data_IF_851087482991
#
_entry.id   IF_851087482991
#
_cell.length_a   1.000
_cell.length_b   1.000
_cell.length_c   1.000
_cell.angle_alpha   90.00
_cell.angle_beta   90.00
_cell.angle_gamma   90.00
#
_symmetry.space_group_name_H-M   'P 1'
#
loop_
_entity.id
_entity.type
_entity.pdbx_description
1 polymer ?
#
# COMPACT_ATOMS: atom_id res chain seq x y z
N UNK A 1 34.50 76.00 35.77
CA UNK A 1 35.00 75.16 34.60
C UNK A 1 34.32 76.08 32.77
N UNK A 2 35.12 76.07 32.20
CA UNK A 2 35.52 77.21 31.42
C UNK A 2 33.92 77.44 30.35
N UNK A 3 33.23 78.08 30.18
CA UNK A 3 31.83 77.53 29.06
C UNK A 3 32.03 77.24 28.25
N UNK A 4 33.25 77.73 27.11
CA UNK A 4 33.13 76.87 26.00
C UNK A 4 33.81 75.57 26.30
N UNK A 5 34.45 74.90 26.94
CA UNK A 5 34.83 73.63 26.98
C UNK A 5 33.64 72.77 26.89
N UNK A 6 32.35 73.16 28.16
CA UNK A 6 31.35 72.68 28.10
C UNK A 6 30.32 72.78 27.30
N UNK A 7 30.25 73.20 26.08
CA UNK A 7 29.43 73.29 24.98
C UNK A 7 30.38 72.47 23.88
N UNK A 8 31.52 72.48 23.55
CA UNK A 8 32.33 71.07 23.07
C UNK A 8 32.24 70.09 23.27
N UNK A 9 32.19 70.10 24.69
CA UNK A 9 31.62 68.65 25.13
C UNK A 9 30.48 68.34 24.72
N UNK A 10 29.55 68.86 25.35
CA UNK A 10 27.84 68.89 24.87
C UNK A 10 27.60 68.58 23.78
N UNK A 11 28.33 69.08 22.53
CA UNK A 11 28.37 68.77 21.44
C UNK A 11 28.98 67.58 20.57
N UNK A 12 30.07 67.20 21.16
CA UNK A 12 30.51 66.16 20.70
C UNK A 12 29.63 64.43 21.63
N UNK A 13 29.09 64.69 22.64
CA UNK A 13 28.07 63.73 22.91
C UNK A 13 26.98 63.99 22.70
N UNK A 14 26.25 64.87 21.63
CA UNK A 14 25.44 65.18 21.08
C UNK A 14 25.38 64.39 19.99
N UNK A 15 26.55 64.33 18.74
CA UNK A 15 27.00 63.78 17.50
C UNK A 15 26.76 61.98 18.22
N UNK A 16 27.69 61.85 19.35
CA UNK A 16 28.03 60.24 19.28
C UNK A 16 26.55 59.63 19.56
N UNK A 17 25.58 60.81 20.39
CA UNK A 17 24.34 59.66 20.59
C UNK A 17 23.76 59.79 19.38
N UNK A 18 23.88 60.24 18.49
CA UNK A 18 22.77 60.95 17.10
C UNK A 18 23.39 59.79 16.09
N UNK A 19 25.05 59.26 16.01
CA UNK A 19 25.63 58.19 15.61
C UNK A 19 25.49 57.02 15.89
N UNK A 20 25.32 56.50 17.49
CA UNK A 20 24.87 55.72 17.73
C UNK A 20 23.50 55.24 17.67
N UNK A 21 22.40 56.26 17.69
CA UNK A 21 20.93 55.98 17.54
C UNK A 21 20.74 55.71 15.60
N UNK A 22 21.74 55.98 14.87
CA UNK A 22 21.53 55.97 13.53
C UNK A 22 21.44 54.40 13.32
N UNK A 23 22.98 53.84 13.96
CA UNK A 23 23.40 52.64 13.89
C UNK A 23 22.54 51.50 14.06
N UNK A 24 21.77 51.81 15.51
CA UNK A 24 21.02 51.34 15.74
C UNK A 24 19.38 51.10 15.37
N UNK A 25 18.99 51.79 14.09
CA UNK A 25 18.00 52.32 13.36
C UNK A 25 18.50 51.12 12.34
N UNK A 26 19.44 51.64 11.05
CA UNK A 26 20.02 50.81 9.96
C UNK A 26 19.83 49.28 10.51
N UNK A 27 20.33 48.92 11.59
CA UNK A 27 20.66 47.76 12.20
C UNK A 27 19.37 47.07 12.52
N UNK A 28 18.02 47.60 13.03
CA UNK A 28 17.02 46.97 13.34
C UNK A 28 16.30 47.07 11.83
N UNK A 29 16.34 48.13 10.78
CA UNK A 29 15.70 48.65 9.58
C UNK A 29 16.33 47.15 8.75
N UNK A 30 17.30 46.43 8.87
CA UNK A 30 18.19 45.18 7.86
C UNK A 30 17.04 43.96 8.69
N UNK A 31 16.95 43.78 10.30
CA UNK A 31 16.60 42.65 11.13
C UNK A 31 15.21 42.48 10.30
N UNK A 32 14.17 43.77 10.32
CA UNK A 32 12.59 44.12 9.91
C UNK A 32 12.60 43.84 8.59
N UNK A 33 13.54 43.88 7.45
CA UNK A 33 13.45 43.48 6.27
C UNK A 33 13.65 41.67 5.93
N UNK A 34 14.54 41.73 6.84
CA UNK A 34 15.04 39.60 6.84
C UNK A 34 13.45 38.98 7.27
N UNK A 35 13.55 39.62 7.98
CA UNK A 35 11.89 38.95 8.98
C UNK A 35 10.92 39.10 8.10
N UNK A 36 10.55 40.04 7.27
CA UNK A 36 9.38 40.18 5.78
C UNK A 36 9.67 39.18 4.79
N UNK A 37 11.24 39.58 4.33
CA UNK A 37 11.38 37.89 3.28
C UNK A 37 10.88 36.50 3.86
N UNK A 38 11.40 36.33 5.46
CA UNK A 38 10.77 35.12 6.09
C UNK A 38 9.34 34.71 6.43
N UNK A 39 8.82 36.05 6.33
CA UNK A 39 7.13 36.01 6.36
C UNK A 39 6.68 35.54 5.28
N UNK A 40 7.09 36.08 4.39
CA UNK A 40 6.43 36.05 3.15
C UNK A 40 6.65 34.83 2.38
N UNK A 41 7.91 33.74 3.06
CA UNK A 41 8.09 32.57 2.46
C UNK A 41 6.91 31.64 3.01
N UNK A 42 6.71 31.94 4.59
CA UNK A 42 6.06 31.20 5.08
C UNK A 42 4.71 31.42 4.93
N UNK A 43 4.15 32.28 4.17
CA UNK A 43 2.93 32.84 4.12
C UNK A 43 2.46 31.60 2.68
N UNK A 44 4.08 31.23 1.72
CA UNK A 44 3.93 30.72 0.43
C UNK A 44 3.46 28.70 0.87
N UNK A 45 4.81 29.11 1.98
CA UNK A 45 4.29 27.61 2.17
C UNK A 45 3.03 27.09 2.66
N UNK A 46 2.63 28.24 3.76
CA UNK A 46 1.11 27.66 4.14
C UNK A 46 -0.33 28.21 3.21
N UNK A 47 0.30 28.55 2.04
CA UNK A 47 -0.62 28.41 0.54
C UNK A 47 -1.00 27.61 -0.03
N UNK A 48 0.35 26.70 -0.01
CA UNK A 48 0.64 25.63 -0.69
C UNK A 48 0.27 24.24 0.29
N UNK A 49 0.36 24.54 1.10
CA UNK A 49 -0.01 23.12 2.33
C UNK A 49 -1.77 23.41 2.44
N UNK A 50 -2.06 24.77 2.60
CA UNK A 50 -4.01 24.41 2.45
C UNK A 50 -4.07 24.03 1.48
N UNK A 51 -3.33 24.52 -0.17
CA UNK A 51 -3.86 23.51 -1.09
C UNK A 51 -4.25 21.87 -1.13
N UNK A 52 -2.83 21.44 -0.86
CA UNK A 52 -2.43 20.23 -0.30
C UNK A 52 -3.50 19.43 0.65
N UNK A 53 -3.69 19.93 1.79
CA UNK A 53 -5.01 19.73 2.27
C UNK A 53 -6.40 19.71 2.13
N UNK A 54 -6.51 20.50 1.35
CA UNK A 54 -7.67 20.65 0.58
C UNK A 54 -8.02 19.32 -0.19
N UNK A 55 -7.05 19.19 -1.38
CA UNK A 55 -6.82 18.12 -1.98
C UNK A 55 -6.97 17.14 -1.39
N UNK A 56 -6.57 16.72 -0.22
CA UNK A 56 -6.59 15.52 0.51
C UNK A 56 -7.92 15.21 1.00
N UNK A 57 -8.75 16.66 1.50
CA UNK A 57 -9.96 16.57 2.22
C UNK A 57 -10.83 16.04 0.74
N UNK A 58 -10.98 16.62 -0.68
CA UNK A 58 -11.19 16.34 -1.39
C UNK A 58 -11.36 14.29 -1.98
N UNK A 59 -10.47 14.16 -1.88
CA UNK A 59 -10.12 12.90 -2.07
C UNK A 59 -10.42 11.58 -1.10
N UNK A 60 -10.39 12.15 0.52
CA UNK A 60 -11.62 11.48 1.31
C UNK A 60 -12.96 11.57 1.24
N UNK A 61 -13.14 12.68 0.99
CA UNK A 61 -14.77 12.89 0.48
C UNK A 61 -15.30 11.56 -0.31
N UNK A 62 -14.85 11.83 -1.65
CA UNK A 62 -15.12 10.90 -2.77
C UNK A 62 -14.66 9.07 -2.26
N UNK A 63 -14.09 9.12 -1.41
CA UNK A 63 -13.63 7.66 -0.91
C UNK A 63 -14.93 7.14 0.11
N UNK A 64 -15.03 8.28 1.05
CA UNK A 64 -16.34 8.00 1.96
C UNK A 64 -17.65 7.93 1.36
N UNK A 65 -17.56 8.63 0.21
CA UNK A 65 -18.62 8.88 -0.82
C UNK A 65 -19.32 7.19 -1.62
N UNK A 66 -18.30 6.76 -2.04
CA UNK A 66 -17.30 5.51 -3.07
C UNK A 66 -18.00 4.16 -1.42
N UNK A 67 -17.40 4.50 -0.62
CA UNK A 67 -17.85 3.60 0.44
C UNK A 67 -18.81 3.59 1.02
N UNK A 68 -19.67 4.79 0.77
CA UNK A 68 -21.42 4.45 1.30
C UNK A 68 -22.03 3.93 0.02
N UNK A 69 -21.97 4.07 -1.21
CA UNK A 69 -22.36 3.38 -2.22
C UNK A 69 -21.69 2.02 -2.44
N UNK A 70 -20.99 1.43 -1.93
CA UNK A 70 -20.60 -0.04 -1.82
C UNK A 70 -21.81 -0.65 -0.46
N UNK A 71 -21.79 0.21 0.34
CA UNK A 71 -22.71 -0.41 1.74
C UNK A 71 -24.21 -0.68 1.00
N UNK A 72 -24.74 0.64 0.76
CA UNK A 72 -26.10 0.50 0.25
C UNK A 72 -26.24 -0.68 -1.27
N UNK A 73 -24.84 -0.78 -2.18
CA UNK A 73 -25.27 -1.87 -2.83
C UNK A 73 -25.12 -3.02 -2.00
N UNK A 74 -24.05 -3.46 -1.03
CA UNK A 74 -24.70 -4.46 -0.52
C UNK A 74 -25.69 -5.10 0.43
N UNK A 75 -26.26 -4.22 1.11
CA UNK A 75 -27.24 -4.00 2.13
C UNK A 75 -28.26 -4.36 0.98
N UNK A 76 -28.85 -3.87 -0.40
CA UNK A 76 -29.44 -4.00 -1.47
C UNK A 76 -29.32 -5.70 -1.79
N UNK A 77 -28.80 -6.20 -1.84
CA UNK A 77 -28.06 -7.45 -2.20
C UNK A 77 -28.38 -8.13 -1.34
N UNK A 78 -28.04 -8.25 -0.06
CA UNK A 78 -28.23 -8.80 1.29
C UNK A 78 -29.89 -9.22 1.41
N UNK A 79 -30.44 -8.30 1.36
CA UNK A 79 -31.90 -7.93 1.35
C UNK A 79 -33.02 -8.50 0.17
N UNK A 80 -32.06 -8.54 -0.98
CA UNK A 80 -32.87 -9.38 -1.92
C UNK A 80 -32.19 -10.59 -1.68
N UNK A 81 -31.51 -11.28 -1.32
CA UNK A 81 -31.00 -12.69 -1.17
C UNK A 81 -32.01 -13.54 0.15
N UNK A 82 -31.97 -12.39 1.24
CA UNK A 82 -32.82 -12.80 2.36
C UNK A 82 -34.56 -12.70 1.84
N UNK A 83 -35.28 -11.81 0.32
CA UNK A 83 -36.19 -12.12 0.26
C UNK A 83 -36.48 -13.48 -0.83
N UNK A 84 -35.90 -13.30 -1.35
CA UNK A 84 -35.62 -15.51 -2.42
C UNK A 84 -35.54 -16.05 -0.92
N UNK A 85 -34.82 -16.40 -0.27
CA UNK A 85 -34.65 -17.29 0.91
C UNK A 85 -36.05 -17.48 1.64
N UNK A 86 -36.67 -16.38 1.59
CA UNK A 86 -37.69 -16.62 2.32
C UNK A 86 -38.99 -17.13 1.39
N UNK A 87 -38.54 -16.60 0.29
CA UNK A 87 -39.73 -17.32 -1.13
C UNK A 87 -39.25 -19.15 -0.95
N UNK A 88 -38.07 -19.04 -1.25
CA UNK A 88 -37.49 -20.49 -1.53
C UNK A 88 -38.22 -21.49 -0.34
N UNK A 89 -37.90 -20.39 1.04
CA UNK A 89 -38.47 -21.84 2.23
C UNK A 89 -40.17 -22.13 2.17
N UNK A 90 -41.04 -20.67 1.63
CA UNK A 90 -42.38 -20.96 1.68
C UNK A 90 -42.60 -21.67 0.30
N UNK A 91 -42.09 -22.02 -0.81
CA UNK A 91 -41.80 -23.32 -1.85
C UNK A 91 -41.33 -24.28 -1.32
N UNK A 92 -40.53 -24.45 -0.68
CA UNK A 92 -39.94 -25.77 0.58
C UNK A 92 -41.29 -25.78 1.37
N UNK A 93 -41.77 -25.39 2.00
CA UNK A 93 -42.96 -25.90 3.19
C UNK A 93 -44.24 -26.21 2.24
N UNK A 94 -44.36 -25.79 1.13
CA UNK A 94 -45.79 -26.53 0.30
C UNK A 94 -45.13 -27.39 -0.24
N UNK A 95 -43.97 -27.46 -0.51
CA UNK A 95 -43.67 -29.19 -1.09
C UNK A 95 -43.54 -29.40 -0.16
N UNK A 96 -43.11 -29.36 0.72
CA UNK A 96 -43.11 -30.16 2.16
C UNK A 96 -44.18 -31.29 2.77
N UNK A 97 -45.63 -30.10 2.33
CA UNK A 97 -46.74 -30.47 2.97
C UNK A 97 -47.11 -31.52 1.72
N UNK A 98 -46.97 -30.80 0.59
CA UNK A 98 -47.29 -32.05 -0.64
C UNK A 98 -46.41 -33.17 -0.58
N UNK A 99 -45.20 -33.66 -0.08
CA UNK A 99 -44.26 -33.95 0.37
C UNK A 99 -45.22 -35.08 1.31
N UNK A 100 -45.40 -34.61 2.61
CA UNK A 100 -46.09 -35.45 3.69
C UNK A 100 -47.47 -36.13 3.25
N UNK A 101 -47.92 -35.49 2.02
CA UNK A 101 -48.96 -36.07 1.23
C UNK A 101 -48.77 -37.22 0.73
N UNK A 102 -47.61 -37.31 -0.34
CA UNK A 102 -47.41 -38.40 -1.02
C UNK A 102 -46.18 -39.60 -0.07
N UNK A 103 -45.66 -38.83 1.23
CA UNK A 103 -45.15 -39.77 1.69
C UNK A 103 -45.38 -40.70 2.85
N UNK A 104 -46.72 -40.36 2.78
CA UNK A 104 -47.46 -41.74 3.54
C UNK A 104 -47.83 -42.71 2.46
N UNK A 105 -47.19 -42.56 1.02
CA UNK A 105 -47.25 -43.97 -0.36
C UNK A 105 -46.30 -44.43 -0.31
N UNK A 106 -45.04 -44.08 0.19
CA UNK A 106 -43.28 -44.59 -0.21
C UNK A 106 -42.72 -44.55 0.79
N UNK A 107 -42.44 -45.81 1.58
CA UNK A 107 -41.49 -46.06 2.87
C UNK A 107 -40.13 -46.40 1.97
N UNK A 108 -38.76 -46.02 1.95
CA UNK A 108 -37.75 -46.11 2.31
C UNK A 108 -36.58 -45.92 1.63
N UNK A 109 -35.58 -44.64 2.24
CA UNK A 109 -34.11 -44.60 1.80
C UNK A 109 -34.01 -43.20 1.06
N UNK A 110 -33.11 -42.44 1.56
CA UNK A 110 -32.86 -40.75 2.19
C UNK A 110 -31.61 -40.52 0.64
N UNK A 111 -30.86 -39.74 0.43
CA UNK A 111 -30.39 -38.24 1.56
C UNK A 111 -30.16 -37.02 0.49
N UNK A 112 -29.32 -35.91 1.15
CA UNK A 112 -29.71 -34.48 0.90
C UNK A 112 -29.28 -32.97 -0.05
N UNK A 113 -29.66 -32.02 -0.07
CA UNK A 113 -29.07 -30.68 -0.42
C UNK A 113 -27.77 -30.42 -0.90
N UNK A 114 -28.64 -29.10 -1.08
CA UNK A 114 -27.59 -27.79 -1.46
C UNK A 114 -26.38 -27.37 -2.55
N UNK A 115 -26.98 -26.83 -3.95
CA UNK A 115 -26.29 -25.51 -4.17
C UNK A 115 -24.58 -25.45 -4.73
N UNK A 116 -24.18 -26.26 -6.09
CA UNK A 116 -22.73 -25.71 -6.28
C UNK A 116 -23.15 -26.83 -7.84
N UNK A 117 -23.22 -26.46 -8.93
CA UNK A 117 -23.81 -27.26 -9.47
C UNK A 117 -22.38 -27.90 -10.57
N UNK A 118 -21.18 -28.12 -9.73
CA UNK A 118 -20.28 -29.72 -10.04
C UNK A 118 -21.92 -30.42 -9.59
N UNK A 119 -22.58 -31.39 -10.33
CA UNK A 119 -22.54 -32.41 -10.33
C UNK A 119 -22.46 -33.75 -10.72
N UNK A 120 -21.60 -34.48 -9.96
CA UNK A 120 -21.36 -35.85 -10.19
C UNK A 120 -20.51 -35.99 -11.17
N UNK A 121 -19.39 -34.92 -11.19
CA UNK A 121 -18.67 -35.05 -12.49
C UNK A 121 -18.78 -34.53 -13.82
N UNK A 122 -19.63 -33.86 -14.03
CA UNK A 122 -19.98 -32.73 -15.07
C UNK A 122 -20.14 -31.56 -15.06
N UNK A 123 -18.90 -30.29 -15.76
CA UNK A 123 -19.21 -29.06 -15.03
C UNK A 123 -19.83 -28.37 -16.59
N UNK A 124 -21.29 -27.45 -16.81
CA UNK A 124 -21.16 -26.81 -17.31
C UNK A 124 -20.90 -25.16 -17.57
N UNK A 125 -20.48 -24.53 -18.82
CA UNK A 125 -19.69 -23.46 -18.61
C UNK A 125 -19.81 -22.25 -19.52
N UNK A 126 -19.05 -21.53 -19.35
CA UNK A 126 -19.07 -20.20 -20.61
C UNK A 126 -21.12 -20.01 -21.18
N UNK A 127 -21.57 -20.41 -20.89
CA UNK A 127 -23.08 -20.51 -21.06
C UNK A 127 -23.86 -18.57 -21.60
N UNK A 128 -23.69 -18.59 -22.88
CA UNK A 128 -24.10 -17.43 -23.71
C UNK A 128 -25.63 -17.66 -24.17
N UNK A 129 -26.16 -16.58 -24.69
CA UNK A 129 -27.14 -16.19 -25.53
C UNK A 129 -26.93 -15.50 -26.17
N UNK A 130 -26.84 -15.44 -27.48
CA UNK A 130 -26.22 -15.25 -28.45
C UNK A 130 -27.51 -14.35 -29.53
N UNK A 131 -28.05 -13.32 -29.06
CA UNK A 131 -28.88 -12.77 -30.61
C UNK A 131 -28.95 -13.31 -32.28
N UNK A 132 -30.00 -13.66 -32.75
CA UNK A 132 -29.97 -13.92 -34.23
C UNK A 132 -31.44 -13.22 -34.67
N UNK A 133 -31.73 -12.76 -35.80
CA UNK A 133 -32.55 -12.16 -36.69
C UNK A 133 -33.97 -12.18 -36.15
N UNK A 134 -34.48 -13.16 -35.47
CA UNK A 134 -35.98 -14.10 -35.21
C UNK A 134 -35.61 -15.00 -33.81
N UNK A 135 -34.43 -15.69 -33.63
CA UNK A 135 -34.76 -16.18 -32.18
C UNK A 135 -33.16 -16.67 -31.95
N UNK A 136 -33.01 -16.40 -30.69
CA UNK A 136 -31.66 -16.41 -30.25
C UNK A 136 -30.73 -17.77 -30.07
N UNK A 137 -29.43 -17.44 -29.83
CA UNK A 137 -29.03 -19.47 -30.04
C UNK A 137 -28.56 -19.36 -28.83
N UNK A 138 -28.55 -20.84 -28.07
CA UNK A 138 -27.96 -20.98 -26.67
C UNK A 138 -26.43 -21.78 -27.14
N UNK A 139 -24.86 -20.96 -26.55
CA UNK A 139 -24.18 -21.71 -26.34
C UNK A 139 -23.57 -21.75 -25.72
N UNK A 140 -22.61 -23.09 -25.37
CA UNK A 140 -21.97 -23.44 -23.96
C UNK A 140 -21.07 -24.10 -23.86
N UNK A 141 -20.19 -24.40 -23.14
CA UNK A 141 -19.42 -25.72 -23.03
C UNK A 141 -19.54 -26.82 -21.39
N UNK A 142 -19.13 -27.74 -22.22
CA UNK A 142 -19.22 -29.19 -20.86
C UNK A 142 -18.07 -29.21 -20.41
N UNK A 143 -17.68 -29.84 -19.06
CA UNK A 143 -16.57 -30.46 -18.87
C UNK A 143 -16.32 -31.20 -18.15
N UNK A 144 -15.68 -32.65 -18.60
CA UNK A 144 -15.43 -33.62 -17.91
C UNK A 144 -14.41 -33.93 -16.23
N UNK A 145 -15.15 -33.50 -15.11
CA UNK A 145 -14.59 -33.26 -14.16
C UNK A 145 -13.99 -34.53 -13.34
N UNK A 146 -13.99 -35.57 -14.00
CA UNK A 146 -14.00 -36.95 -13.81
C UNK A 146 -12.46 -37.44 -14.13
N UNK A 147 -11.94 -38.43 -12.85
CA UNK A 147 -10.95 -38.65 -13.60
C UNK A 147 -10.82 -39.93 -15.02
N UNK A 148 -11.98 -40.27 -15.88
CA UNK A 148 -12.71 -41.65 -16.24
C UNK A 148 -13.23 -40.57 -17.31
N UNK A 149 -12.97 -41.85 -18.34
CA UNK A 149 -13.34 -40.93 -19.91
C UNK A 149 -14.84 -41.26 -19.87
N UNK A 150 -15.71 -40.07 -20.61
CA UNK A 150 -16.99 -40.48 -21.18
C UNK A 150 -17.28 -40.79 -22.18
N UNK A 151 -17.47 -41.91 -22.74
CA UNK A 151 -18.30 -41.87 -23.91
C UNK A 151 -19.12 -40.98 -24.81
N UNK A 152 -20.37 -40.44 -23.88
CA UNK A 152 -21.30 -39.89 -24.16
C UNK A 152 -22.13 -39.08 -23.30
N UNK A 153 -22.19 -37.68 -23.42
CA UNK A 153 -22.33 -36.78 -22.62
C UNK A 153 -23.96 -36.12 -23.85
N UNK A 154 -24.74 -36.16 -23.31
CA UNK A 154 -26.05 -35.41 -23.16
C UNK A 154 -26.31 -34.02 -22.95
N UNK A 155 -26.50 -33.12 -23.66
CA UNK A 155 -26.74 -31.78 -23.03
C UNK A 155 -28.30 -31.79 -23.53
N UNK A 156 -29.27 -31.04 -22.81
CA UNK A 156 -30.84 -31.07 -22.75
C UNK A 156 -31.31 -30.03 -22.86
N UNK A 157 -31.93 -29.35 -23.55
CA UNK A 157 -32.58 -27.72 -23.21
C UNK A 157 -33.86 -28.10 -22.96
N UNK A 158 -34.09 -28.04 -22.15
CA UNK A 158 -35.94 -27.21 -21.86
C UNK A 158 -35.93 -25.60 -21.79
N UNK A 159 -37.44 -25.50 -22.12
CA UNK A 159 -37.40 -24.04 -22.93
C UNK A 159 -38.91 -24.32 -22.24
N UNK A 160 -39.14 -23.16 -21.98
CA UNK A 160 -40.65 -22.60 -21.04
C UNK A 160 -41.01 -21.10 -21.67
N UNK A 161 -42.20 -21.44 -21.94
CA UNK A 161 -43.02 -20.01 -21.92
C UNK A 161 -42.94 -19.04 -20.84
N UNK A 162 -43.57 -17.82 -21.23
CA UNK A 162 -43.70 -16.36 -20.27
C UNK A 162 -44.58 -17.11 -19.04
N UNK A 163 -45.27 -18.59 -19.28
CA UNK A 163 -46.19 -18.81 -18.00
C UNK A 163 -45.53 -20.06 -17.27
N UNK A 164 -44.20 -20.49 -17.82
CA UNK A 164 -43.95 -21.53 -16.89
C UNK A 164 -44.28 -22.41 -17.68
N UNK A 165 -44.92 -22.74 -18.62
CA UNK A 165 -45.43 -24.17 -18.92
C UNK A 165 -44.33 -24.37 -20.26
N UNK A 166 -43.80 -25.89 -20.10
CA UNK A 166 -42.96 -26.48 -21.30
C UNK A 166 -43.27 -26.23 -22.28
N UNK A 167 -42.68 -25.32 -23.07
CA UNK A 167 -43.19 -25.22 -24.63
C UNK A 167 -42.16 -26.12 -25.32
N UNK A 168 -40.88 -26.55 -25.33
CA UNK A 168 -40.49 -27.55 -26.35
C UNK A 168 -38.58 -27.94 -25.16
N UNK A 169 -38.24 -29.27 -25.79
CA UNK A 169 -37.56 -29.41 -25.86
C UNK A 169 -36.12 -30.03 -26.47
N UNK A 170 -34.77 -29.51 -26.37
CA UNK A 170 -33.81 -30.18 -27.29
C UNK A 170 -32.55 -31.35 -27.00
N UNK A 171 -32.09 -31.86 -27.40
CA UNK A 171 -31.26 -32.95 -27.01
C UNK A 171 -29.82 -32.51 -27.78
N UNK A 172 -28.74 -32.68 -27.38
CA UNK A 172 -27.42 -32.68 -28.53
C UNK A 172 -26.58 -33.71 -27.86
N UNK A 173 -25.94 -34.53 -28.21
CA UNK A 173 -25.16 -35.43 -27.67
C UNK A 173 -23.12 -34.84 -27.66
N UNK A 174 -22.61 -34.95 -27.26
CA UNK A 174 -21.33 -34.86 -27.36
C UNK A 174 -20.69 -36.19 -26.58
N UNK A 175 -19.90 -36.54 -27.90
CA UNK A 175 -18.95 -37.75 -27.55
C UNK A 175 -17.74 -37.67 -27.56
N UNK A 176 -17.28 -38.71 -26.95
CA UNK A 176 -15.93 -38.68 -26.19
C UNK A 176 -15.45 -37.91 -25.70
N UNK A 177 -15.48 -37.65 -24.51
CA UNK A 177 -15.24 -36.46 -23.50
C UNK A 177 -14.14 -36.92 -22.68
N UNK A 178 -12.67 -36.78 -23.24
CA UNK A 178 -12.10 -37.42 -22.11
C UNK A 178 -11.89 -36.49 -20.58
N UNK A 179 -10.78 -37.38 -19.82
CA UNK A 179 -10.95 -36.71 -18.33
C UNK A 179 -10.15 -34.80 -18.80
N UNK A 180 -10.48 -33.55 -17.68
CA UNK A 180 -10.66 -32.41 -17.76
C UNK A 180 -10.58 -31.63 -19.27
N UNK A 181 -11.71 -32.86 -19.87
CA UNK A 181 -11.33 -32.06 -21.42
C UNK A 181 -12.71 -31.36 -21.62
N UNK A 182 -12.72 -30.18 -22.15
CA UNK A 182 -13.97 -29.40 -22.52
C UNK A 182 -14.38 -29.13 -23.74
N UNK A 183 -15.78 -29.30 -24.21
CA UNK A 183 -15.98 -29.23 -25.56
C UNK A 183 -17.33 -28.48 -25.65
N UNK A 184 -17.65 -27.62 -26.53
CA UNK A 184 -18.67 -26.67 -26.82
C UNK A 184 -20.01 -27.36 -27.59
N UNK A 185 -21.18 -26.58 -26.90
CA UNK A 185 -22.37 -27.22 -27.43
C UNK A 185 -22.92 -26.17 -28.08
N UNK A 186 -23.68 -26.09 -29.41
CA UNK A 186 -25.12 -25.03 -29.69
C UNK A 186 -26.44 -25.78 -29.95
N UNK A 187 -26.80 -24.65 -29.03
CA UNK A 187 -28.72 -24.88 -30.35
C UNK A 187 -29.46 -23.49 -30.83
N UNK A 188 -29.05 -24.09 -31.87
CA UNK A 188 -29.28 -22.75 -33.22
C UNK A 188 -30.41 -22.26 -32.96
N UNK A 189 -31.25 -21.08 -32.86
CA UNK A 189 -32.26 -20.45 -33.02
C UNK A 189 -33.34 -20.99 -32.12
N UNK A 190 -33.13 -21.36 -30.76
CA UNK A 190 -33.83 -22.34 -29.93
C UNK A 190 -34.73 -21.10 -28.97
N UNK A 191 -34.25 -19.86 -28.95
CA UNK A 191 -35.20 -18.58 -27.64
C UNK A 191 -35.99 -17.86 -28.32
N UNK A 192 -37.13 -17.58 -27.96
CA UNK A 192 -37.85 -16.44 -28.12
C UNK A 192 -37.75 -15.23 -27.36
N UNK A 193 -38.15 -13.95 -27.42
CA UNK A 193 -37.55 -13.06 -26.70
C UNK A 193 -38.81 -12.92 -25.26
N UNK A 194 -37.76 -13.16 -23.96
CA UNK A 194 -38.28 -13.35 -22.81
C UNK A 194 -39.12 -15.05 -22.31
N UNK A 195 -38.57 -15.70 -23.17
CA UNK A 195 -38.92 -17.60 -22.72
C UNK A 195 -37.19 -17.08 -22.00
N UNK A 196 -38.28 -18.21 -20.76
CA UNK A 196 -36.60 -19.10 -20.19
C UNK A 196 -36.48 -20.39 -20.37
N UNK A 197 -35.17 -20.74 -19.88
CA UNK A 197 -34.62 -21.86 -19.84
C UNK A 197 -34.38 -22.93 -18.92
N UNK A 198 -33.91 -24.00 -19.08
CA UNK A 198 -33.08 -25.12 -18.45
C UNK A 198 -32.49 -25.98 -19.19
N UNK A 199 -31.47 -25.94 -18.26
CA UNK A 199 -30.11 -27.12 -19.51
C UNK A 199 -29.73 -27.88 -18.56
N UNK A 200 -29.78 -29.25 -18.87
CA UNK A 200 -29.33 -30.35 -17.97
C UNK A 200 -27.53 -30.94 -19.32
N UNK A 201 -26.64 -31.16 -18.21
CA UNK A 201 -26.10 -32.13 -19.69
C UNK A 201 -25.60 -33.71 -18.88
N UNK A 202 -26.09 -34.58 -19.16
CA UNK A 202 -25.65 -36.03 -18.55
C UNK A 202 -25.41 -37.04 -19.13
N UNK A 203 -23.94 -36.92 -18.51
CA UNK A 203 -22.81 -38.66 -18.72
C UNK A 203 -23.11 -39.91 -18.26
N UNK A 204 -22.16 -41.13 -18.33
CA UNK A 204 -22.36 -42.57 -18.09
C UNK A 204 -22.01 -42.66 -16.35
N UNK A 205 -21.56 -41.34 -16.20
CA UNK A 205 -21.03 -41.05 -14.82
C UNK A 205 -21.50 -39.74 -14.08
N UNK A 206 -22.03 -39.21 -14.24
CA UNK A 206 -22.59 -37.87 -13.91
C UNK A 206 -23.59 -36.47 -14.59
N UNK A 207 -24.33 -36.08 -14.03
CA UNK A 207 -25.09 -34.91 -14.55
C UNK A 207 -24.82 -33.42 -14.35
N UNK A 208 -24.86 -32.70 -14.71
CA UNK A 208 -25.11 -30.95 -14.45
C UNK A 208 -26.86 -30.82 -14.86
N UNK A 209 -26.83 -29.23 -13.66
CA UNK A 209 -28.03 -28.82 -14.73
C UNK A 209 -27.73 -27.20 -13.91
N UNK A 210 -28.33 -26.51 -14.55
CA UNK A 210 -28.74 -25.08 -14.85
C UNK A 210 -30.29 -24.55 -15.02
N UNK A 211 -30.54 -24.19 -13.86
CA UNK A 211 -32.15 -23.54 -14.18
C UNK A 211 -31.70 -21.86 -13.43
N UNK A 212 -32.35 -21.20 -14.62
CA UNK A 212 -32.71 -19.82 -15.16
C UNK A 212 -31.55 -19.11 -15.86
N UNK A 213 -31.88 -17.95 -17.07
CA UNK A 213 -31.10 -17.15 -18.32
C UNK A 213 -30.34 -16.30 -16.90
N UNK A 214 -30.97 -15.90 -15.82
CA UNK A 214 -30.56 -14.87 -15.13
C UNK A 214 -29.39 -15.37 -14.32
N UNK A 215 -28.90 -16.40 -13.89
CA UNK A 215 -28.17 -17.32 -13.31
C UNK A 215 -27.06 -17.34 -14.12
N UNK A 216 -27.20 -17.95 -15.77
CA UNK A 216 -26.32 -17.41 -16.77
C UNK A 216 -25.69 -16.14 -16.87
N UNK A 217 -26.68 -15.33 -16.63
CA UNK A 217 -25.81 -13.86 -16.87
C UNK A 217 -25.36 -13.54 -15.77
N UNK A 218 -25.52 -13.84 -14.25
CA UNK A 218 -24.59 -13.74 -13.40
C UNK A 218 -23.49 -14.57 -13.52
N UNK A 219 -23.48 -15.79 -13.81
CA UNK A 219 -22.41 -16.26 -13.89
C UNK A 219 -21.29 -15.55 -15.04
N UNK A 220 -21.96 -15.32 -15.97
CA UNK A 220 -21.11 -14.49 -16.81
C UNK A 220 -20.21 -13.29 -16.56
N UNK A 221 -21.39 -12.54 -15.63
CA UNK A 221 -21.08 -11.22 -14.83
C UNK A 221 -19.58 -11.34 -13.70
N UNK A 222 -19.51 -12.50 -12.98
CA UNK A 222 -18.98 -12.88 -12.24
C UNK A 222 -17.24 -13.37 -13.19
N UNK A 223 -17.69 -14.38 -14.18
CA UNK A 223 -16.58 -14.14 -15.42
C UNK A 223 -15.38 -13.04 -15.23
N UNK A 224 -16.50 -12.21 -16.01
CA UNK A 224 -15.34 -10.67 -16.55
C UNK A 224 -15.40 -9.94 -14.78
N UNK A 225 -15.78 -10.07 -13.85
CA UNK A 225 -15.39 -9.66 -12.71
C UNK A 225 -14.05 -10.35 -12.39
N UNK A 226 -13.98 -11.18 -12.63
CA UNK A 226 -12.75 -11.96 -12.02
C UNK A 226 -11.48 -11.90 -12.84
N UNK A 227 -11.77 -11.56 -14.50
CA UNK A 227 -10.46 -10.95 -15.54
C UNK A 227 -10.10 -9.50 -14.83
N UNK A 228 -10.79 -8.87 -14.57
CA UNK A 228 -10.50 -7.12 -13.86
C UNK A 228 -9.55 -7.52 -12.71
N UNK A 229 -10.10 -8.23 -11.80
CA UNK A 229 -9.67 -8.41 -10.53
C UNK A 229 -8.00 -9.15 -10.92
N UNK A 230 -7.93 -10.32 -11.55
CA UNK A 230 -6.40 -10.26 -11.82
C UNK A 230 -5.44 -9.10 -12.90
N UNK A 231 -6.38 -8.88 -13.78
CA UNK A 231 -5.85 -6.93 -14.39
C UNK A 231 -5.10 -6.47 -13.51
N UNK A 232 -6.11 -5.63 -12.58
CA UNK A 232 -5.73 -4.75 -11.35
C UNK A 232 -4.54 -5.10 -10.47
N UNK A 233 -4.72 -7.05 -9.95
CA UNK A 233 -3.18 -7.34 -8.97
C UNK A 233 -2.18 -7.28 -10.27
N UNK A 234 -1.97 -7.54 -11.48
CA UNK A 234 -0.56 -7.55 -12.33
C UNK A 234 -0.67 -5.64 -12.15
N UNK A 235 -1.54 -4.95 -12.64
CA UNK A 235 -1.01 -3.32 -12.77
C UNK A 235 -0.77 -2.95 -11.00
N UNK A 236 -0.89 -3.53 -10.16
CA UNK A 236 -0.46 -3.11 -8.67
C UNK A 236 0.54 -3.63 -8.39
N UNK A 237 1.56 -5.15 -8.59
CA UNK A 237 2.23 -5.47 -8.79
C UNK A 237 3.47 -4.41 -9.83
N UNK A 238 2.92 -4.08 -11.20
CA UNK A 238 3.77 -3.52 -12.11
C UNK A 238 3.85 -1.82 -11.24
N UNK A 239 3.15 -1.15 -10.39
CA UNK A 239 3.35 -0.24 -10.06
C UNK A 239 4.30 -0.29 -8.56
N UNK A 240 3.92 -1.44 -7.90
CA UNK A 240 4.88 -1.59 -6.41
C UNK A 240 6.43 -2.13 -7.28
N UNK A 241 6.74 -2.43 -8.24
CA UNK A 241 7.71 -2.61 -8.77
C UNK A 241 8.70 -1.36 -9.22
N UNK A 242 7.33 -0.25 -9.62
CA UNK A 242 7.94 1.42 -10.29
C UNK A 242 8.12 2.10 -9.38
N UNK A 243 7.73 1.47 -7.81
CA UNK A 243 8.25 2.61 -7.09
C UNK A 243 9.62 2.42 -6.21
N UNK A 244 9.99 1.55 -6.66
CA UNK A 244 11.45 1.67 -6.85
C UNK A 244 12.34 1.53 -5.74
N UNK A 245 11.48 1.72 -4.26
CA UNK A 245 12.48 1.33 -3.19
C UNK A 245 11.72 0.66 -1.99
N UNK A 246 12.57 -0.16 -1.24
CA UNK A 246 11.86 -1.04 -0.12
C UNK A 246 12.16 -0.46 0.82
N UNK A 247 10.86 -0.43 2.03
CA UNK A 247 11.45 0.63 3.01
C UNK A 247 10.72 -0.32 4.55
N UNK A 248 11.41 -0.01 5.27
CA UNK A 248 11.28 -0.91 6.49
C UNK A 248 11.02 0.26 8.01
N UNK A 249 10.04 0.15 8.64
CA UNK A 249 9.91 0.44 9.63
C UNK A 249 10.58 0.12 10.86
N UNK A 250 11.61 0.90 11.47
CA UNK A 250 12.50 0.14 12.75
C UNK A 250 12.05 1.15 13.65
N UNK A 251 11.65 0.56 14.74
CA UNK A 251 11.07 0.84 16.15
C UNK A 251 11.90 0.46 16.99
N UNK A 252 12.13 1.43 18.32
CA UNK A 252 13.22 0.84 19.25
C UNK A 252 14.16 0.55 18.99
N UNK A 253 14.95 -0.84 19.51
CA UNK A 253 15.79 -1.42 19.34
C UNK A 253 16.20 -2.06 18.15
N UNK A 254 15.02 -1.99 17.14
CA UNK A 254 15.27 -2.78 16.30
C UNK A 254 15.94 -2.17 14.95
N UNK A 255 15.89 -0.46 15.17
CA UNK A 255 17.38 0.55 14.78
C UNK A 255 18.51 -0.20 14.65
N UNK A 256 19.28 -0.64 15.99
CA UNK A 256 20.82 -0.69 16.02
C UNK A 256 20.93 -2.27 15.49
N UNK A 257 20.12 -3.17 15.50
CA UNK A 257 20.31 -4.94 14.90
C UNK A 257 20.49 -4.47 13.52
N UNK A 258 19.59 -3.61 12.44
CA UNK A 258 19.76 -3.61 11.28
C UNK A 258 20.85 -2.78 10.83
N UNK A 259 21.22 -1.45 11.08
CA UNK A 259 21.96 -0.67 10.86
C UNK A 259 23.34 -1.60 11.39
N UNK A 260 23.71 -1.78 12.27
CA UNK A 260 25.00 -2.77 12.37
C UNK A 260 25.26 -3.94 12.06
N UNK A 261 24.29 -4.65 11.44
CA UNK A 261 24.51 -5.64 10.29
C UNK A 261 24.54 -5.02 8.83
N UNK A 262 24.21 -3.81 8.55
CA UNK A 262 24.54 -3.16 7.30
C UNK A 262 25.42 -2.67 7.37
N UNK A 263 26.07 -2.01 8.53
CA UNK A 263 27.43 -1.24 8.34
C UNK A 263 28.37 -2.63 8.11
N UNK A 264 28.34 -3.20 9.04
CA UNK A 264 29.32 -4.77 8.68
C UNK A 264 29.60 -5.04 7.37
N UNK A 265 28.59 -5.03 6.40
CA UNK A 265 28.47 -5.47 5.07
C UNK A 265 28.65 -4.39 4.26
N UNK A 266 28.47 -3.20 4.90
CA UNK A 266 29.22 -1.91 3.68
C UNK A 266 30.11 -1.97 2.99
N UNK A 267 30.53 -1.86 1.91
CA UNK A 267 31.51 -2.40 0.80
C UNK A 267 32.21 -1.18 0.01
N UNK A 268 31.00 -0.13 0.08
CA UNK A 268 31.39 1.17 -1.15
C UNK A 268 32.15 2.28 -0.36
N UNK A 269 30.93 2.38 0.07
CA UNK A 269 30.77 4.02 0.84
C UNK A 269 29.70 4.13 2.43
N UNK A 270 29.92 5.04 3.55
CA UNK A 270 29.39 5.15 4.71
C UNK A 270 29.31 6.84 4.85
N UNK A 271 28.09 7.51 4.91
CA UNK A 271 27.91 8.73 5.00
C UNK A 271 27.11 8.40 6.04
N UNK A 272 27.26 9.51 7.39
CA UNK A 272 26.73 9.61 8.30
C UNK A 272 26.50 11.06 8.78
N UNK A 273 25.17 11.77 8.78
CA UNK A 273 24.90 13.17 9.39
C UNK A 273 24.10 12.52 10.78
N UNK A 274 24.80 13.46 11.58
CA UNK A 274 24.26 13.09 13.28
C UNK A 274 24.34 14.32 14.26
N UNK A 275 23.27 14.88 14.38
CA UNK A 275 22.81 15.56 15.83
C UNK A 275 23.54 15.19 16.67
N UNK A 276 23.27 13.81 17.61
CA UNK A 276 23.92 13.10 18.69
C UNK A 276 24.46 12.20 18.57
N UNK A 277 25.94 12.24 18.70
CA UNK A 277 27.09 11.32 18.56
C UNK A 277 27.96 10.63 19.47
N UNK A 278 27.45 10.57 21.02
CA UNK A 278 27.85 9.98 22.19
C UNK A 278 29.18 8.74 22.15
N UNK A 279 30.38 9.05 22.35
CA UNK A 279 31.44 7.96 22.46
C UNK A 279 31.81 8.00 23.98
N UNK A 280 30.92 7.09 24.50
CA UNK A 280 31.78 7.00 26.07
C UNK A 280 32.59 5.79 26.28
N UNK A 281 34.16 6.01 26.66
CA UNK A 281 35.12 5.04 26.99
C UNK A 281 34.71 4.66 28.26
N UNK A 282 34.04 4.85 29.24
CA UNK A 282 34.05 4.75 30.69
C UNK A 282 32.71 3.78 30.96
N UNK A 283 31.77 3.68 30.25
CA UNK A 283 30.24 3.29 30.28
C UNK A 283 30.39 1.44 30.23
N UNK A 284 29.77 0.77 31.34
CA UNK A 284 29.95 -0.58 31.35
C UNK A 284 29.08 -1.06 29.89
N UNK A 285 29.02 -2.19 29.48
CA UNK A 285 28.31 -2.40 28.67
C UNK A 285 26.72 -2.88 28.99
N UNK A 286 26.00 -2.65 27.69
CA UNK A 286 26.16 -2.65 26.42
C UNK A 286 26.23 -1.02 26.04
N UNK A 287 27.15 -0.47 25.37
CA UNK A 287 27.06 0.61 24.87
C UNK A 287 26.69 0.73 23.27
N UNK A 288 25.75 0.90 22.92
CA UNK A 288 25.28 0.50 21.51
C UNK A 288 26.03 1.53 20.67
N UNK A 289 26.02 2.95 20.93
CA UNK A 289 26.42 4.22 20.53
C UNK A 289 28.01 3.54 20.00
N UNK A 290 28.94 2.94 21.11
CA UNK A 290 30.17 2.69 20.89
C UNK A 290 30.12 2.01 19.64
N UNK A 291 29.75 0.72 20.19
CA UNK A 291 29.31 -0.35 18.84
C UNK A 291 29.23 0.12 17.34
N UNK A 292 28.31 1.35 17.51
CA UNK A 292 28.15 2.01 15.95
C UNK A 292 29.19 2.69 15.42
N UNK A 293 29.45 3.15 16.77
CA UNK A 293 30.85 4.37 15.95
C UNK A 293 32.19 3.63 15.60
N UNK A 294 31.89 2.18 16.75
CA UNK A 294 32.92 1.34 16.33
C UNK A 294 32.88 0.18 14.94
N UNK A 295 31.91 0.04 14.02
CA UNK A 295 31.91 -0.40 13.39
C UNK A 295 32.24 0.66 11.93
N UNK A 296 32.31 1.97 11.92
CA UNK A 296 32.61 3.20 11.10
C UNK A 296 34.02 2.30 11.16
N UNK A 297 34.79 2.71 11.89
CA UNK A 297 36.26 2.73 12.28
C UNK A 297 36.67 1.32 11.62
N UNK A 298 35.71 -0.03 11.31
CA UNK A 298 36.18 -1.09 11.05
C UNK A 298 35.68 -1.14 9.61
N UNK A 299 34.67 -0.65 9.19
CA UNK A 299 34.68 -0.03 7.94
C UNK A 299 35.39 0.63 6.83
N UNK A 300 36.20 1.47 7.57
CA UNK A 300 37.27 2.17 7.64
C UNK A 300 38.32 1.32 7.32
N UNK A 301 38.80 0.45 8.35
CA UNK A 301 39.93 -0.25 7.58
C UNK A 301 40.10 -1.29 6.88
N UNK A 302 38.52 -2.03 6.20
CA UNK A 302 37.97 -2.49 5.48
C UNK A 302 38.41 -1.61 4.05
N UNK A 303 38.86 -0.59 3.96
CA UNK A 303 38.46 0.15 3.20
C UNK A 303 37.48 1.08 2.44
N UNK A 304 36.65 1.35 2.99
CA UNK A 304 35.17 1.68 2.82
C UNK A 304 34.93 3.59 3.10
N UNK A 305 34.82 4.55 2.13
CA UNK A 305 34.93 5.64 1.95
C UNK A 305 33.59 5.44 3.44
N UNK A 306 34.37 6.11 4.57
CA UNK A 306 33.85 7.00 5.55
C UNK A 306 33.95 8.22 5.88
N UNK A 307 32.31 8.79 5.48
CA UNK A 307 32.54 10.49 6.08
C UNK A 307 31.51 10.45 6.94
N UNK A 308 31.70 11.41 8.36
CA UNK A 308 30.88 11.55 9.40
C UNK A 308 30.30 13.26 9.24
N UNK A 309 29.24 13.68 9.15
CA UNK A 309 28.94 14.83 9.88
C UNK A 309 28.40 14.73 11.52
N UNK A 310 29.20 15.66 12.41
CA UNK A 310 28.14 15.54 13.51
C UNK A 310 28.06 17.14 13.99
N UNK A 311 26.88 17.63 14.48
CA UNK A 311 26.20 18.67 14.81
C UNK A 311 27.17 19.20 15.82
N UNK A 312 27.83 20.41 15.55
CA UNK A 312 28.61 21.21 17.08
C UNK A 312 27.99 22.20 17.31
N UNK A 313 27.60 23.04 16.84
CA UNK A 313 26.93 24.28 17.20
C UNK A 313 25.51 24.57 16.65
N UNK A 314 24.58 24.95 17.45
CA UNK A 314 23.38 25.27 17.25
C UNK A 314 22.76 26.18 17.73
N UNK A 315 21.66 26.83 17.40
CA UNK A 315 21.26 27.94 18.46
C UNK A 315 20.77 28.04 19.91
N UNK A 316 21.04 27.25 20.22
CA UNK A 316 20.95 27.05 21.59
C UNK A 316 22.54 26.97 22.19
N UNK A 317 23.33 26.73 21.75
CA UNK A 317 24.90 26.42 22.00
C UNK A 317 25.81 25.40 21.56
N UNK A 318 26.76 24.69 22.43
CA UNK A 318 27.48 23.74 21.64
C UNK A 318 27.06 22.69 22.37
N UNK A 319 27.23 21.40 21.07
CA UNK A 319 26.99 20.06 21.78
C UNK A 319 28.61 19.35 21.44
N UNK A 320 29.31 20.00 23.00
CA UNK A 320 30.96 19.68 23.65
C UNK A 320 31.33 18.03 23.23
N UNK A 321 29.80 17.27 24.27
CA UNK A 321 29.60 16.11 24.12
C UNK A 321 29.68 15.32 22.81
N UNK A 322 29.68 16.09 21.49
CA UNK A 322 30.07 15.29 20.40
C UNK A 322 31.22 14.95 20.26
N UNK A 323 32.00 16.17 20.68
CA UNK A 323 33.78 15.77 20.68
C UNK A 323 34.48 14.74 20.50
N UNK A 324 33.98 13.82 21.63
CA UNK A 324 34.34 12.78 22.18
C UNK A 324 34.65 11.94 20.73
N UNK A 325 33.06 11.63 20.66
CA UNK A 325 33.19 11.11 18.94
C UNK A 325 33.49 11.37 18.00
N UNK A 326 33.73 12.62 17.41
CA UNK A 326 34.93 12.91 16.48
C UNK A 326 36.10 12.90 16.54
N UNK A 327 36.50 13.31 17.69
CA UNK A 327 38.35 13.17 18.08
C UNK A 327 38.91 11.27 18.07
N UNK A 328 37.23 10.92 18.57
CA UNK A 328 38.46 9.25 18.55
C UNK A 328 37.65 8.88 17.11
N UNK A 329 36.79 8.76 16.15
CA UNK A 329 36.92 8.74 14.94
C UNK A 329 37.74 9.55 13.90
N UNK A 330 38.27 10.30 14.58
CA UNK A 330 39.46 11.20 13.38
C UNK A 330 40.48 10.25 13.65
N UNK A 331 41.51 10.13 14.56
CA UNK A 331 42.30 9.18 15.50
C UNK A 331 42.11 8.20 14.99
N UNK A 332 40.99 7.49 14.39
CA UNK A 332 41.16 6.19 13.97
C UNK A 332 40.73 6.27 12.40
N UNK A 333 41.47 7.26 11.55
CA UNK A 333 41.85 7.82 10.05
C UNK A 333 40.49 8.24 9.59
N UNK A 334 39.29 7.68 10.27
CA UNK A 334 37.62 8.36 9.53
C UNK A 334 37.23 10.10 9.27
N UNK A 335 36.75 9.93 8.07
CA UNK A 335 36.77 11.50 7.58
C UNK A 335 35.54 11.93 8.52
N UNK A 336 36.23 12.61 9.93
CA UNK A 336 35.00 13.49 10.28
C UNK A 336 34.76 14.99 10.21
N UNK A 337 33.87 15.95 9.85
CA UNK A 337 33.33 16.91 10.30
C UNK A 337 32.46 17.63 11.26
N UNK A 338 33.07 18.83 11.82
CA UNK A 338 32.50 19.10 13.20
C UNK A 338 31.64 20.11 11.95
N UNK A 339 30.23 20.55 12.16
CA UNK A 339 29.36 21.09 11.97
C UNK A 339 29.02 22.53 13.07
N UNK A 340 29.97 23.56 12.45
CA UNK A 340 29.82 24.80 13.53
C UNK A 340 28.97 26.13 13.47
N UNK A 341 28.29 25.72 12.44
CA UNK A 341 27.38 26.88 12.15
C UNK A 341 26.45 26.96 13.44
N UNK A 342 25.59 28.18 13.79
CA UNK A 342 24.86 28.52 14.38
C UNK A 342 23.18 28.04 14.30
N UNK A 343 22.45 27.71 12.83
CA UNK A 343 21.80 27.19 12.76
C UNK A 343 21.57 25.86 13.21
N UNK A 344 20.52 24.73 12.91
CA UNK A 344 19.91 23.48 13.82
C UNK A 344 19.93 22.77 12.54
N UNK A 345 20.91 21.75 12.12
CA UNK A 345 20.18 20.65 11.22
C UNK A 345 19.57 19.30 12.05
N UNK A 346 19.64 18.86 13.25
CA UNK A 346 19.08 18.27 14.05
C UNK A 346 18.83 16.60 12.84
N UNK A 347 19.73 16.43 11.92
CA UNK A 347 19.51 15.41 10.93
C UNK A 347 19.89 13.93 11.50
N UNK A 348 19.66 12.92 11.63
CA UNK A 348 19.72 11.32 12.08
C UNK A 348 19.66 10.55 10.83
N UNK A 349 20.79 10.58 9.77
CA UNK A 349 20.92 10.36 8.21
C UNK A 349 22.03 9.68 8.39
N UNK A 350 21.87 7.92 8.03
CA UNK A 350 22.76 7.61 7.36
C UNK A 350 22.75 6.83 6.24
N UNK A 351 23.75 6.70 5.71
CA UNK A 351 23.67 6.35 4.06
C UNK A 351 24.69 5.15 3.89
N UNK A 352 24.69 4.28 3.28
CA UNK A 352 25.40 3.17 3.14
C UNK A 352 25.13 2.39 1.51
N UNK A 353 26.93 3.00 0.71
CA UNK A 353 26.44 1.87 -0.15
C UNK A 353 25.86 2.81 -1.42
N UNK A 354 25.63 3.96 -1.74
CA UNK A 354 24.57 5.18 -2.12
C UNK A 354 23.40 4.21 -2.41
N UNK A 355 22.82 3.72 -1.53
CA UNK A 355 21.59 2.57 -1.63
C UNK A 355 20.80 2.40 -0.81
N UNK A 356 21.43 2.11 0.42
CA UNK A 356 20.85 1.91 2.20
C UNK A 356 20.37 3.00 2.35
N UNK A 357 19.60 3.60 3.23
CA UNK A 357 19.55 4.40 3.59
C UNK A 357 18.78 4.65 5.22
N UNK A 358 19.15 4.82 6.00
CA UNK A 358 18.44 4.73 7.76
C UNK A 358 17.95 6.82 7.69
N UNK A 359 17.06 6.74 8.33
CA UNK A 359 16.25 8.40 8.30
C UNK A 359 15.12 8.38 9.77
N UNK A 360 15.17 9.10 10.43
CA UNK A 360 14.31 9.21 11.62
C UNK A 360 14.58 9.80 13.12
N UNK A 361 14.40 9.69 14.15
CA UNK A 361 14.90 9.65 15.31
C UNK A 361 15.48 9.39 16.44
N UNK A 362 16.20 8.43 16.01
CA UNK A 362 17.54 7.63 16.69
C UNK A 362 18.89 8.37 16.24
N UNK A 363 18.96 9.15 17.58
CA UNK A 363 20.62 9.94 17.39
C UNK A 363 21.52 8.39 17.88
N UNK A 364 22.59 8.54 17.88
CA UNK A 364 23.72 7.70 18.40
C UNK A 364 24.09 8.09 19.60
N UNK A 365 23.28 8.23 20.72
CA UNK A 365 23.95 8.41 21.88
C UNK A 365 23.31 6.84 22.88
N UNK A 366 23.68 6.25 23.73
CA UNK A 366 22.61 5.22 24.49
C UNK A 366 21.16 5.55 24.95
N UNK A 367 20.62 6.70 25.46
CA UNK A 367 19.16 6.36 25.55
C UNK A 367 18.39 6.26 24.27
N UNK A 368 18.81 7.31 23.42
CA UNK A 368 18.12 6.52 22.03
C UNK A 368 18.19 5.72 21.28
N UNK A 369 19.55 4.97 21.24
CA UNK A 369 19.57 3.65 21.07
C UNK A 369 18.83 2.45 21.82
N UNK A 370 18.46 2.55 23.15
CA UNK A 370 18.37 1.48 24.29
C UNK A 370 16.76 1.41 24.68
N UNK A 371 16.68 2.66 25.68
CA UNK A 371 15.62 3.08 26.47
C UNK A 371 14.46 3.98 26.13
N UNK A 372 14.99 4.74 24.97
CA UNK A 372 14.06 5.67 24.10
C UNK A 372 13.17 4.88 23.20
N UNK A 373 11.74 5.68 22.88
CA UNK A 373 10.58 5.26 22.23
C UNK A 373 11.20 6.24 20.84
N UNK A 374 11.90 5.40 19.78
CA UNK A 374 12.30 6.00 18.68
C UNK A 374 11.45 4.94 17.42
N UNK A 375 11.37 6.00 15.98
CA UNK A 375 10.85 5.26 15.21
C UNK A 375 12.10 6.00 14.06
N UNK A 376 12.18 4.89 12.99
CA UNK A 376 13.24 5.29 12.13
C UNK A 376 12.85 4.09 10.63
N UNK A 377 13.36 4.96 9.43
CA UNK A 377 13.05 4.05 8.36
C UNK A 377 14.33 3.55 7.43
N UNK A 378 14.53 2.72 7.42
CA UNK A 378 15.86 2.08 6.41
C UNK A 378 14.86 1.96 4.64
N UNK A 379 14.94 2.83 4.08
CA UNK A 379 14.92 2.84 2.71
C UNK A 379 15.97 2.44 1.82
N UNK A 380 15.93 1.20 0.60
CA UNK A 380 16.75 1.12 0.02
C UNK A 380 16.08 1.62 -1.66
N UNK A 381 17.12 2.61 -1.90
CA UNK A 381 16.78 3.21 -3.27
C UNK A 381 18.15 4.14 -4.05
N UNK A 382 18.76 3.62 -4.84
CA UNK A 382 19.74 4.54 -5.47
C UNK A 382 19.63 5.74 -5.76
N UNK A 383 18.21 6.26 -6.33
CA UNK A 383 17.68 7.12 -6.82
C UNK A 383 17.82 7.86 -5.67
N UNK A 384 16.80 7.77 -4.02
CA UNK A 384 16.50 8.84 -2.90
C UNK A 384 18.27 8.53 -2.63
N UNK A 385 18.92 7.87 -2.39
CA UNK A 385 19.96 7.90 -2.14
C UNK A 385 20.81 9.30 -2.54
N UNK A 386 20.76 9.35 -3.77
CA UNK A 386 21.61 10.24 -5.02
C UNK A 386 21.04 11.47 -4.14
N UNK A 387 19.39 11.70 -4.13
CA UNK A 387 19.04 13.10 -4.04
C UNK A 387 19.58 13.56 -2.82
N UNK A 388 19.07 12.67 -1.81
CA UNK A 388 19.76 13.02 -0.29
C UNK A 388 21.65 13.35 -0.09
N UNK A 389 22.32 12.41 -0.77
CA UNK A 389 23.81 12.84 -1.07
C UNK A 389 23.78 14.06 -1.33
N UNK A 390 23.10 14.60 -2.51
CA UNK A 390 23.17 16.37 -3.10
C UNK A 390 22.70 17.05 -2.22
N UNK A 391 21.85 16.99 -1.53
CA UNK A 391 21.79 18.21 -0.47
C UNK A 391 23.04 18.05 0.80
N UNK A 392 23.56 16.51 1.56
CA UNK A 392 24.40 16.94 2.38
C UNK A 392 25.39 17.80 1.52
N UNK A 393 25.93 16.73 0.90
CA UNK A 393 26.77 17.97 0.07
C UNK A 393 27.15 19.28 -0.52
N UNK A 394 25.61 19.67 -0.78
CA UNK A 394 25.16 20.83 -1.04
C UNK A 394 25.34 22.00 0.70
N UNK A 395 25.25 21.08 1.53
CA UNK A 395 25.07 21.90 2.83
C UNK A 395 25.99 21.48 3.66
N UNK A 396 26.99 20.67 3.48
CA UNK A 396 27.92 20.67 4.90
C UNK A 396 29.10 19.89 3.83
N UNK A 397 29.96 21.07 2.70
CA UNK A 397 31.07 20.91 1.94
C UNK A 397 32.08 20.81 2.91
#
# INVERSE_FOLDING_TARGET
>A
MDKGKIVVILGVVCVILAASLFGVIVHYAGVIKDKDAMIISLQSQNSILRAQKDMLQAWLNENKTLLSKLQEWLRGNITYYESQIVLLNQELSTLNQTHQESYINYTNYTIPTNVGLVFNGLKISNLKVKEDYDRSSLLGNVTNMKNEFMSKVYVILFIFDINGSLENYQVRAIENLASNETKSFEFPHVLEMNQTFRLFAVGNYGFSDIENSKIAELLSEVEELNVTIEQLDARIKELEKMLGYESYILTDQAYYYSIRADLQRASKSILVVMHSMIYDPYHDPPNWANDLIEELINAKRRGVNVRVVIEYRTYSGFLDDNLWAHNYLFSNGVSVKLDDEPDNDHLKLVMIDDKIIYIGSHDWNDPSLFSDHEISVKIVSEKLSQMLREYVEANFR
#
